data_IF_033821345513
#
_entry.id   IF_033821345513
#
_cell.length_a   1.000
_cell.length_b   1.000
_cell.length_c   1.000
_cell.angle_alpha   90.00
_cell.angle_beta   90.00
_cell.angle_gamma   90.00
#
_symmetry.space_group_name_H-M   'P 1'
#
loop_
_entity.id
_entity.type
_entity.pdbx_description
1 polymer ?
#
# COMPACT_ATOMS: atom_id res chain seq x y z
N UNK A 1 10.04 70.73 -49.42
CA UNK A 1 9.22 71.22 -48.32
C UNK A 1 8.09 70.10 -48.46
N UNK A 2 7.69 69.45 -47.96
CA UNK A 2 7.52 68.80 -46.50
C UNK A 2 6.31 68.92 -46.45
N UNK A 3 5.31 67.66 -46.07
CA UNK A 3 5.56 66.59 -45.57
C UNK A 3 4.43 65.46 -45.29
N UNK A 4 4.15 65.00 -45.24
CA UNK A 4 3.12 63.72 -44.60
C UNK A 4 1.22 63.83 -45.17
N UNK A 5 0.41 63.05 -45.30
CA UNK A 5 -0.67 62.33 -45.09
C UNK A 5 -0.89 61.31 -45.49
N UNK A 6 -0.30 60.64 -44.13
CA UNK A 6 -0.70 58.91 -43.91
C UNK A 6 -1.38 58.63 -42.67
N UNK A 7 -1.98 57.63 -43.26
CA UNK A 7 -2.30 56.71 -42.22
C UNK A 7 -3.57 57.28 -40.70
N UNK A 8 -5.15 56.91 -40.79
CA UNK A 8 -5.69 56.80 -39.84
C UNK A 8 -6.88 55.49 -40.23
N UNK A 9 -5.80 54.09 -40.42
CA UNK A 9 -6.68 53.02 -40.41
C UNK A 9 -6.01 52.41 -39.11
N UNK A 10 -6.73 52.63 -38.33
CA UNK A 10 -6.24 51.67 -36.27
C UNK A 10 -6.66 50.57 -36.57
N UNK A 11 -6.24 49.46 -36.81
CA UNK A 11 -6.10 48.08 -36.43
C UNK A 11 -6.99 48.32 -35.31
N UNK A 12 -8.14 47.61 -35.46
CA UNK A 12 -9.17 46.97 -34.79
C UNK A 12 -8.49 45.14 -34.72
N UNK A 13 -7.59 45.02 -34.00
CA UNK A 13 -7.16 43.81 -33.45
C UNK A 13 -7.45 43.12 -32.94
N UNK A 14 -8.49 42.21 -32.44
CA UNK A 14 -8.80 41.81 -31.48
C UNK A 14 -7.71 41.12 -30.78
N UNK A 15 -6.89 41.06 -29.73
CA UNK A 15 -6.15 40.56 -29.68
C UNK A 15 -6.95 38.95 -28.73
N UNK A 16 -7.03 37.95 -29.55
CA UNK A 16 -7.39 36.89 -29.22
C UNK A 16 -6.73 36.56 -27.88
N UNK A 17 -7.06 36.62 -26.78
CA UNK A 17 -6.51 36.32 -25.36
C UNK A 17 -6.82 34.62 -26.25
N UNK A 18 -5.67 34.11 -26.71
CA UNK A 18 -4.96 32.68 -26.62
C UNK A 18 -4.97 32.20 -25.26
N UNK A 19 -6.55 31.55 -24.77
CA UNK A 19 -6.79 30.78 -23.51
C UNK A 19 -5.90 29.47 -24.09
N UNK A 20 -4.39 29.42 -23.44
CA UNK A 20 -3.71 28.44 -23.45
C UNK A 20 -4.49 27.30 -22.54
N UNK A 21 -5.21 26.24 -23.28
CA UNK A 21 -5.76 25.43 -22.96
C UNK A 21 -5.09 24.55 -22.17
N UNK A 22 -4.83 24.22 -20.94
CA UNK A 22 -4.71 23.28 -20.06
C UNK A 22 -5.13 21.84 -20.33
N UNK A 23 -4.58 21.33 -21.37
CA UNK A 23 -5.52 19.96 -21.67
C UNK A 23 -5.59 19.16 -20.63
N UNK A 24 -6.43 18.80 -19.65
CA UNK A 24 -6.55 17.95 -18.27
C UNK A 24 -6.45 16.84 -19.49
N UNK A 25 -5.33 15.95 -19.38
CA UNK A 25 -5.08 14.71 -19.81
C UNK A 25 -5.91 13.91 -18.91
N UNK A 26 -6.84 13.09 -19.49
CA UNK A 26 -7.20 11.89 -18.54
C UNK A 26 -6.05 10.78 -18.90
N UNK A 27 -6.39 9.93 -17.86
CA UNK A 27 -5.13 8.38 -17.70
C UNK A 27 -6.21 7.56 -18.32
N UNK A 28 -4.97 6.76 -19.44
CA UNK A 28 -5.92 6.19 -20.40
C UNK A 28 -5.48 4.66 -19.65
N UNK A 29 -6.65 4.23 -20.62
CA UNK A 29 -7.48 2.43 -19.35
C UNK A 29 -7.30 1.45 -20.61
N UNK A 30 -7.15 -0.12 -20.21
CA UNK A 30 -7.50 -0.86 -20.86
C UNK A 30 -8.98 -0.90 -21.99
N UNK A 31 -8.74 -0.27 -23.28
CA UNK A 31 -10.12 -0.40 -24.22
C UNK A 31 -9.84 0.88 -24.89
N UNK A 32 -9.58 1.66 -24.33
CA UNK A 32 -9.31 2.78 -25.00
C UNK A 32 -8.20 2.71 -25.95
N UNK A 33 -8.11 3.91 -26.67
CA UNK A 33 -7.10 4.63 -28.11
C UNK A 33 -6.03 5.51 -27.56
N UNK A 34 -4.64 5.44 -27.79
CA UNK A 34 -4.29 6.59 -28.15
C UNK A 34 -4.45 8.06 -28.85
N UNK A 35 -4.54 9.40 -28.38
CA UNK A 35 -5.20 9.83 -29.46
C UNK A 35 -3.82 9.88 -31.55
N UNK A 36 -5.29 9.55 -32.17
CA UNK A 36 -4.35 9.56 -33.63
C UNK A 36 -3.25 10.73 -34.02
N UNK A 37 -3.74 11.73 -33.44
CA UNK A 37 -2.69 12.63 -33.75
C UNK A 37 -1.55 13.29 -32.57
N UNK A 38 -1.15 11.84 -31.65
CA UNK A 38 -0.56 12.11 -31.00
C UNK A 38 1.01 12.23 -31.27
N UNK A 39 1.99 13.26 -31.48
CA UNK A 39 3.63 13.43 -32.12
C UNK A 39 4.11 13.29 -30.45
N UNK A 40 5.35 12.11 -30.97
CA UNK A 40 6.01 11.49 -29.61
C UNK A 40 7.28 12.45 -30.10
N UNK A 41 7.76 13.19 -29.17
CA UNK A 41 9.27 14.09 -29.43
C UNK A 41 9.88 13.64 -28.79
N UNK A 42 10.84 14.31 -29.00
CA UNK A 42 12.38 14.08 -28.26
C UNK A 42 12.99 12.64 -28.73
N UNK A 43 12.86 12.27 -29.53
CA UNK A 43 13.08 10.73 -29.31
C UNK A 43 14.84 10.36 -30.06
N UNK A 44 15.71 9.55 -29.47
CA UNK A 44 16.47 8.70 -29.64
C UNK A 44 16.70 7.56 -29.95
N UNK A 45 17.81 7.20 -30.50
CA UNK A 45 17.97 5.98 -31.43
C UNK A 45 16.66 5.82 -32.30
N UNK A 46 16.14 6.56 -33.23
CA UNK A 46 15.05 6.72 -34.76
C UNK A 46 15.65 7.59 -35.50
N UNK A 47 15.57 6.95 -36.84
CA UNK A 47 15.80 7.75 -37.50
C UNK A 47 15.61 9.88 -38.40
N UNK A 48 14.11 9.81 -36.74
CA UNK A 48 13.69 11.52 -36.96
C UNK A 48 13.76 11.79 -35.66
N UNK A 49 13.58 12.81 -35.28
CA UNK A 49 13.66 13.79 -33.60
C UNK A 49 12.46 13.28 -33.14
N UNK A 50 11.12 12.64 -34.08
CA UNK A 50 9.79 12.34 -33.69
C UNK A 50 9.20 10.86 -34.37
N UNK A 51 8.02 10.55 -33.79
CA UNK A 51 6.90 9.75 -34.15
C UNK A 51 6.30 9.74 -34.13
N UNK A 52 5.20 9.99 -35.17
CA UNK A 52 3.66 9.93 -35.75
C UNK A 52 3.33 8.86 -35.26
N UNK A 53 2.22 8.81 -34.38
CA UNK A 53 1.47 7.35 -33.80
C UNK A 53 0.90 6.90 -35.29
N UNK A 54 0.27 7.81 -35.97
CA UNK A 54 -0.47 7.64 -37.76
C UNK A 54 0.57 6.37 -38.06
N UNK A 55 2.21 6.49 -38.44
CA UNK A 55 3.51 6.04 -38.52
C UNK A 55 3.24 4.73 -38.51
N UNK A 56 2.68 4.20 -37.21
CA UNK A 56 2.47 2.77 -36.71
C UNK A 56 1.14 2.02 -36.63
N UNK A 57 -0.11 2.58 -37.46
CA UNK A 57 -0.65 1.60 -37.68
C UNK A 57 -0.83 0.23 -38.38
N UNK A 58 -1.27 -0.46 -37.92
CA UNK A 58 -1.32 -1.58 -37.91
C UNK A 58 -0.53 -2.51 -37.52
N UNK A 59 0.53 -1.85 -36.68
CA UNK A 59 1.71 -2.68 -35.66
C UNK A 59 1.40 -3.32 -34.46
N UNK A 60 1.72 -4.15 -33.93
CA UNK A 60 1.53 -4.49 -32.06
C UNK A 60 2.39 -3.13 -31.80
N UNK A 61 2.11 -2.35 -30.72
CA UNK A 61 3.24 -1.47 -30.62
C UNK A 61 3.01 -1.92 -28.67
N UNK A 62 4.53 -2.02 -28.22
CA UNK A 62 4.76 -1.90 -26.94
C UNK A 62 5.66 -0.28 -26.44
N UNK A 63 4.79 0.68 -26.13
CA UNK A 63 5.11 1.56 -24.70
C UNK A 63 6.04 0.62 -23.38
N UNK A 64 7.25 0.94 -23.09
CA UNK A 64 8.21 0.26 -22.28
C UNK A 64 8.72 1.73 -21.49
N UNK A 65 8.21 2.16 -20.04
CA UNK A 65 8.53 3.17 -19.67
C UNK A 65 9.47 2.31 -18.66
N UNK A 66 10.78 3.19 -18.55
CA UNK A 66 12.23 2.54 -17.68
C UNK A 66 12.75 3.89 -16.91
N UNK A 67 13.48 3.50 -15.91
CA UNK A 67 14.36 4.62 -15.28
C UNK A 67 15.78 4.60 -15.44
N UNK A 68 16.74 5.55 -15.69
CA UNK A 68 18.11 5.79 -15.31
C UNK A 68 18.63 4.64 -14.06
N UNK A 69 17.55 4.20 -13.15
CA UNK A 69 18.29 3.22 -11.98
C UNK A 69 17.66 2.20 -11.78
N UNK A 70 16.53 1.91 -12.59
CA UNK A 70 16.36 0.56 -12.66
C UNK A 70 17.10 -0.06 -13.63
N UNK A 71 18.50 -0.99 -12.81
CA UNK A 71 19.47 -2.08 -13.86
C UNK A 71 18.58 -3.35 -14.06
N UNK A 72 17.07 -4.03 -13.74
CA UNK A 72 16.67 -5.10 -14.30
C UNK A 72 15.76 -4.51 -15.28
N UNK A 73 15.37 -3.36 -15.79
CA UNK A 73 14.75 -2.66 -17.18
C UNK A 73 16.04 -2.41 -18.29
N UNK A 74 16.91 -1.82 -17.82
CA UNK A 74 17.39 -1.37 -18.64
C UNK A 74 18.64 -3.28 -19.69
N UNK A 75 18.72 -3.98 -18.78
CA UNK A 75 18.83 -5.44 -18.92
C UNK A 75 17.63 -5.83 -20.00
N UNK A 76 16.13 -5.88 -19.98
CA UNK A 76 15.16 -6.19 -20.28
C UNK A 76 15.30 -5.28 -21.45
N UNK A 77 15.49 -4.50 -21.85
CA UNK A 77 15.53 -3.51 -23.09
C UNK A 77 16.13 -4.74 -24.69
N UNK A 78 17.30 -5.70 -23.98
CA UNK A 78 18.00 -5.89 -24.84
C UNK A 78 17.03 -7.36 -25.68
N UNK A 79 16.16 -7.78 -24.72
CA UNK A 79 15.55 -8.19 -24.95
C UNK A 79 14.26 -8.16 -25.58
N UNK A 80 13.70 -6.75 -25.44
CA UNK A 80 12.64 -6.43 -26.05
C UNK A 80 12.64 -6.13 -27.58
N UNK A 81 14.37 -5.57 -27.87
CA UNK A 81 15.27 -5.41 -29.07
C UNK A 81 15.19 -6.24 -30.27
N UNK A 82 15.44 -7.85 -29.56
CA UNK A 82 15.63 -8.94 -29.81
C UNK A 82 14.25 -9.33 -30.22
N UNK A 83 13.34 -9.36 -29.97
CA UNK A 83 12.09 -9.16 -30.48
C UNK A 83 11.43 -8.57 -31.19
N UNK A 84 11.41 -7.82 -31.01
CA UNK A 84 11.19 -6.56 -32.30
C UNK A 84 11.69 -6.78 -33.40
N UNK A 85 13.01 -7.40 -33.53
CA UNK A 85 13.72 -7.59 -34.67
C UNK A 85 13.18 -9.17 -35.15
N UNK A 86 12.77 -9.87 -34.37
CA UNK A 86 12.37 -11.25 -34.45
C UNK A 86 11.06 -11.14 -35.49
N UNK A 87 10.56 -9.98 -35.40
CA UNK A 87 8.74 -9.64 -35.76
C UNK A 87 8.79 -9.49 -36.54
N UNK A 88 9.66 -9.34 -37.78
CA UNK A 88 9.64 -9.08 -39.05
C UNK A 88 9.05 -7.56 -39.07
N UNK A 89 9.11 -6.63 -38.67
CA UNK A 89 8.40 -5.14 -38.81
C UNK A 89 6.90 -5.10 -38.33
N UNK A 90 6.48 -5.85 -37.88
CA UNK A 90 4.80 -6.32 -36.95
C UNK A 90 4.69 -5.44 -35.94
N UNK A 91 6.13 -5.44 -35.39
CA UNK A 91 6.08 -5.00 -33.96
C UNK A 91 6.89 -3.79 -33.76
N UNK A 92 6.39 -2.44 -33.21
CA UNK A 92 6.85 -1.55 -32.75
C UNK A 92 7.23 -1.20 -31.39
N UNK A 93 8.46 -1.42 -30.81
CA UNK A 93 8.71 -1.01 -29.36
C UNK A 93 8.93 0.47 -29.59
N UNK A 94 8.80 1.05 -28.32
CA UNK A 94 8.79 2.59 -27.93
C UNK A 94 9.27 2.44 -26.89
N UNK A 95 10.76 3.04 -26.09
CA UNK A 95 10.44 2.93 -24.69
C UNK A 95 10.77 4.73 -24.32
N UNK A 96 10.34 4.57 -22.99
CA UNK A 96 10.46 5.73 -22.52
C UNK A 96 11.10 6.12 -21.38
N UNK A 97 11.69 7.20 -21.31
CA UNK A 97 12.72 7.59 -20.17
C UNK A 97 12.12 8.53 -19.29
N UNK A 98 13.02 8.63 -18.10
CA UNK A 98 13.45 10.11 -17.33
C UNK A 98 14.56 10.75 -17.67
N UNK A 99 15.60 10.66 -18.91
CA UNK A 99 17.12 10.90 -19.14
C UNK A 99 16.32 12.01 -20.07
N UNK A 100 16.66 12.96 -19.64
CA UNK A 100 16.81 14.39 -19.90
C UNK A 100 17.22 14.42 -21.69
N UNK A 101 18.67 13.90 -21.88
CA UNK A 101 19.86 14.25 -22.73
C UNK A 101 20.26 13.06 -22.93
N UNK A 102 20.45 13.03 -24.51
CA UNK A 102 21.15 11.58 -25.07
C UNK A 102 22.23 11.37 -24.06
N UNK A 103 23.33 12.21 -24.00
CA UNK A 103 24.67 11.71 -23.49
C UNK A 103 25.11 11.51 -22.08
N UNK A 104 23.58 11.44 -21.25
CA UNK A 104 23.42 10.88 -19.96
C UNK A 104 22.85 9.38 -20.21
N UNK A 105 21.89 9.47 -21.04
CA UNK A 105 21.13 8.13 -22.03
C UNK A 105 22.32 6.76 -22.74
N UNK A 106 23.38 7.66 -23.17
CA UNK A 106 24.44 6.79 -23.99
C UNK A 106 25.63 6.32 -23.27
N UNK A 107 25.92 7.31 -21.96
CA UNK A 107 26.68 6.98 -20.69
C UNK A 107 25.84 5.65 -19.80
N UNK A 108 24.94 5.46 -19.37
CA UNK A 108 24.03 4.88 -18.98
C UNK A 108 23.55 3.41 -20.00
N UNK A 109 23.53 3.68 -20.49
CA UNK A 109 23.72 2.08 -21.93
C UNK A 109 24.81 1.72 -21.84
N UNK A 110 25.78 2.11 -21.98
CA UNK A 110 27.30 2.02 -21.83
C UNK A 110 27.77 0.77 -20.98
N UNK A 111 26.89 1.14 -19.88
CA UNK A 111 27.41 0.83 -18.71
C UNK A 111 27.31 -0.87 -18.58
N UNK A 112 26.60 -1.13 -19.21
CA UNK A 112 25.72 -2.59 -19.78
C UNK A 112 25.94 -2.67 -21.11
N UNK A 113 26.96 -4.14 -21.42
CA UNK A 113 27.49 -4.46 -22.52
C UNK A 113 26.33 -4.82 -23.28
N UNK A 114 25.22 -5.29 -23.32
CA UNK A 114 24.15 -5.57 -24.62
C UNK A 114 23.03 -4.57 -24.45
N UNK A 115 23.47 -3.53 -24.11
CA UNK A 115 22.09 -2.60 -24.92
C UNK A 115 23.40 -1.01 -25.03
N UNK A 116 24.98 -1.44 -25.58
CA UNK A 116 25.43 -0.53 -25.87
C UNK A 116 24.81 -0.23 -27.37
N UNK A 117 24.52 -1.34 -28.20
CA UNK A 117 23.77 -1.59 -29.52
C UNK A 117 22.71 -1.62 -29.76
N UNK A 118 21.78 -0.87 -28.57
CA UNK A 118 20.17 -0.59 -28.25
C UNK A 118 19.76 -0.22 -29.86
N UNK A 119 18.66 -0.55 -30.71
CA UNK A 119 18.45 0.31 -31.76
C UNK A 119 16.67 0.53 -31.46
N UNK A 120 16.44 0.19 -29.88
CA UNK A 120 15.09 0.67 -29.71
C UNK A 120 14.82 2.18 -30.01
N UNK A 121 13.58 2.76 -30.18
CA UNK A 121 13.20 4.22 -30.07
C UNK A 121 13.83 4.64 -29.02
N UNK A 122 13.79 5.54 -28.16
CA UNK A 122 14.40 5.90 -26.58
C UNK A 122 13.86 7.57 -26.63
N UNK A 123 12.48 7.37 -26.39
CA UNK A 123 12.02 8.88 -25.56
C UNK A 123 12.48 9.63 -24.47
N UNK A 124 12.88 10.61 -24.60
CA UNK A 124 13.76 11.52 -23.49
C UNK A 124 12.66 12.58 -22.83
N UNK A 125 12.12 12.19 -21.60
CA UNK A 125 11.54 13.13 -20.62
C UNK A 125 10.22 13.64 -21.34
N UNK A 126 9.22 12.62 -21.27
CA UNK A 126 7.48 12.88 -21.86
C UNK A 126 6.77 12.44 -20.61
N UNK A 127 5.86 13.99 -20.52
CA UNK A 127 4.98 14.37 -19.63
C UNK A 127 3.31 14.14 -20.50
N UNK A 128 3.83 13.83 -21.02
CA UNK A 128 1.99 13.85 -21.83
C UNK A 128 2.33 12.21 -22.18
N UNK A 129 3.41 11.00 -22.00
CA UNK A 129 2.28 9.73 -21.79
C UNK A 129 2.78 9.41 -20.50
N UNK A 130 3.74 9.80 -19.25
CA UNK A 130 3.28 9.96 -18.14
C UNK A 130 2.04 10.51 -17.54
N UNK A 131 1.23 11.28 -18.51
CA UNK A 131 0.25 11.60 -17.91
C UNK A 131 -1.21 11.03 -18.50
N UNK A 132 -0.65 10.22 -19.74
CA UNK A 132 -1.85 8.62 -20.32
C UNK A 132 -1.63 7.39 -19.31
N UNK A 133 -0.44 7.25 -18.90
CA UNK A 133 -0.28 6.42 -18.02
C UNK A 133 0.78 6.62 -16.99
N UNK A 134 0.28 6.86 -15.96
CA UNK A 134 0.68 7.39 -14.49
C UNK A 134 1.00 5.77 -13.83
N UNK A 135 2.64 6.08 -13.31
CA UNK A 135 3.02 4.73 -12.19
C UNK A 135 3.81 5.23 -11.69
N UNK A 136 3.82 4.50 -10.85
CA UNK A 136 4.84 4.83 -9.45
C UNK A 136 6.20 4.07 -9.50
N UNK A 137 6.29 2.58 -10.13
CA UNK A 137 7.48 1.79 -10.15
C UNK A 137 7.06 1.33 -11.65
N UNK A 138 8.79 1.41 -12.22
CA UNK A 138 9.24 1.15 -13.70
C UNK A 138 9.76 -0.48 -13.19
N UNK A 139 9.68 -1.49 -14.33
CA UNK A 139 9.03 -1.59 -15.57
C UNK A 139 7.64 -1.63 -15.61
N UNK A 140 7.28 -0.28 -16.52
CA UNK A 140 5.54 -0.19 -16.85
C UNK A 140 5.52 -0.74 -18.36
N UNK A 141 5.23 -1.47 -18.98
CA UNK A 141 4.64 -1.56 -20.13
C UNK A 141 3.12 -1.46 -20.61
N UNK A 142 2.64 -0.84 -21.48
CA UNK A 142 1.20 -0.73 -22.63
C UNK A 142 1.97 -1.26 -23.43
N UNK A 143 0.46 -2.26 -24.10
CA UNK A 143 0.52 -3.50 -25.15
C UNK A 143 -0.84 -2.65 -25.80
N UNK A 144 -0.33 -2.51 -27.36
CA UNK A 144 -1.46 -1.28 -28.20
C UNK A 144 -1.78 -2.66 -29.26
N UNK A 145 -2.70 -2.93 -29.62
CA UNK A 145 -3.06 -3.77 -30.67
C UNK A 145 -2.85 -2.88 -32.41
N UNK A 146 -3.20 -3.75 -33.05
CA UNK A 146 -2.82 -3.36 -34.57
C UNK A 146 -3.93 -2.48 -35.17
N UNK A 147 -5.15 -2.13 -34.08
CA UNK A 147 -5.80 -1.25 -34.14
C UNK A 147 -6.03 0.23 -33.11
N UNK A 148 -4.72 0.13 -32.48
CA UNK A 148 -4.84 1.12 -31.86
C UNK A 148 -5.37 0.56 -30.15
N UNK A 149 -5.66 0.05 -30.31
CA UNK A 149 -6.64 -0.34 -28.64
C UNK A 149 -5.78 -0.96 -27.92
N UNK A 150 -5.41 -0.28 -26.65
CA UNK A 150 -4.55 -0.83 -25.43
C UNK A 150 -5.61 -1.98 -24.64
N UNK A 151 -4.32 -3.10 -24.80
CA UNK A 151 -4.86 -4.48 -23.88
C UNK A 151 -4.21 -4.90 -23.04
N UNK A 152 -3.24 -4.34 -22.67
CA UNK A 152 -2.67 -5.05 -21.58
C UNK A 152 -1.62 -3.70 -21.18
N UNK A 153 -1.86 -3.42 -19.52
CA UNK A 153 -0.31 -2.65 -19.01
C UNK A 153 0.00 -3.36 -17.74
N UNK A 154 1.02 -4.16 -17.88
CA UNK A 154 1.90 -5.06 -17.25
C UNK A 154 3.56 -4.19 -16.72
N UNK A 155 3.96 -5.66 -15.72
CA UNK A 155 5.44 -5.26 -15.67
C UNK A 155 6.26 -6.25 -16.79
N UNK A 156 7.77 -5.61 -16.31
CA UNK A 156 8.64 -6.32 -17.63
C UNK A 156 8.79 -7.62 -17.44
N UNK A 157 8.34 -8.80 -16.50
CA UNK A 157 8.00 -10.00 -16.62
C UNK A 157 7.26 -10.74 -17.78
N UNK A 158 6.51 -9.58 -18.33
CA UNK A 158 5.57 -10.06 -19.44
C UNK A 158 6.16 -10.23 -21.21
N UNK A 159 7.10 -9.84 -21.16
CA UNK A 159 8.48 -9.19 -22.29
C UNK A 159 8.63 -10.92 -22.74
N UNK A 160 7.64 -11.28 -23.11
CA UNK A 160 8.00 -12.96 -24.06
C UNK A 160 7.80 -12.95 -25.56
N UNK A 161 8.15 -13.68 -26.14
CA UNK A 161 7.47 -13.93 -27.48
C UNK A 161 6.55 -15.15 -27.29
N UNK A 162 5.99 -15.53 -26.81
CA UNK A 162 4.84 -16.02 -26.79
C UNK A 162 3.99 -15.35 -26.04
N UNK A 163 3.84 -14.21 -25.74
CA UNK A 163 3.20 -12.92 -25.61
C UNK A 163 2.95 -12.24 -26.37
N UNK A 164 4.20 -11.67 -27.07
CA UNK A 164 3.54 -10.79 -28.67
C UNK A 164 3.20 -11.48 -30.05
N UNK A 165 3.10 -12.80 -29.69
CA UNK A 165 2.77 -13.81 -30.57
C UNK A 165 1.40 -13.43 -30.70
N UNK A 166 0.93 -13.94 -29.13
CA UNK A 166 -0.64 -13.70 -28.81
C UNK A 166 -1.63 -12.81 -29.02
N UNK A 167 -0.59 -11.74 -28.74
CA UNK A 167 -0.64 -9.99 -29.43
C UNK A 167 -1.07 -9.71 -30.57
N UNK A 168 -0.29 -10.49 -31.18
CA UNK A 168 -0.50 -10.35 -32.82
C UNK A 168 -0.97 -11.44 -33.58
N UNK A 169 -1.21 -12.72 -32.55
CA UNK A 169 -2.91 -13.43 -33.28
C UNK A 169 -4.15 -12.61 -32.63
N UNK A 170 -4.03 -11.36 -32.07
CA UNK A 170 -5.04 -11.08 -32.14
C UNK A 170 -6.28 -11.65 -30.55
N UNK A 171 -5.63 -12.73 -30.34
CA UNK A 171 -6.12 -13.27 -28.80
C UNK A 171 -6.53 -12.24 -27.57
N UNK A 172 -8.05 -12.49 -27.37
CA UNK A 172 -8.18 -11.77 -25.81
C UNK A 172 -7.04 -12.14 -24.80
N UNK A 173 -6.63 -11.18 -24.19
CA UNK A 173 -5.16 -11.80 -23.03
C UNK A 173 -6.05 -11.38 -22.05
N UNK A 174 -6.25 -11.93 -20.51
CA UNK A 174 -6.05 -12.06 -19.26
C UNK A 174 -5.28 -11.68 -18.16
N UNK A 175 -3.95 -10.89 -18.75
CA UNK A 175 -3.32 -10.96 -17.68
C UNK A 175 -3.93 -9.60 -16.92
N UNK A 176 -3.07 -10.08 -15.25
CA UNK A 176 -2.90 -9.15 -14.26
C UNK A 176 -3.11 -7.88 -14.93
N UNK A 177 -3.34 -6.44 -14.89
CA UNK A 177 -3.10 -5.57 -14.61
C UNK A 177 -2.25 -4.77 -13.40
N UNK A 178 -0.99 -4.21 -13.83
CA UNK A 178 -0.38 -3.61 -13.22
C UNK A 178 -0.82 -2.66 -12.36
N UNK A 179 -1.39 -2.64 -11.63
CA UNK A 179 -1.93 -1.43 -10.42
C UNK A 179 -0.66 -0.62 -9.35
N UNK A 180 -0.56 0.42 -9.79
CA UNK A 180 0.27 1.35 -8.92
C UNK A 180 -0.93 2.54 -8.04
N UNK A 181 -0.38 2.10 -6.68
CA UNK A 181 -0.97 3.46 -5.91
C UNK A 181 -0.59 4.30 -5.83
N UNK A 182 -0.93 5.37 -6.61
CA UNK A 182 -0.18 6.56 -6.94
C UNK A 182 -0.39 7.48 -5.71
N UNK A 183 -0.99 7.56 -4.73
CA UNK A 183 -1.07 8.37 -3.02
C UNK A 183 -0.94 7.60 -2.31
N UNK A 184 0.08 6.49 -2.53
CA UNK A 184 0.20 5.63 -1.00
C UNK A 184 0.91 6.26 -0.43
N UNK A 185 0.74 6.74 1.32
CA UNK A 185 1.26 7.30 2.71
C UNK A 185 1.61 6.74 3.11
N UNK A 186 2.86 6.20 2.98
CA UNK A 186 3.68 5.08 3.81
C UNK A 186 4.02 5.26 5.23
N UNK A 187 3.42 6.99 5.85
CA UNK A 187 2.98 7.41 6.98
C UNK A 187 2.11 7.05 7.81
N UNK A 188 1.08 6.28 6.76
CA UNK A 188 -0.39 6.61 7.34
C UNK A 188 -0.16 5.00 7.97
N UNK A 189 -1.05 4.60 9.46
CA UNK A 189 -1.07 3.53 10.22
C UNK A 189 -1.50 2.40 8.66
N UNK A 190 -0.96 1.17 9.18
CA UNK A 190 -1.13 -0.11 7.88
C UNK A 190 -3.03 -0.57 8.09
N UNK A 191 -3.60 0.00 9.50
CA UNK A 191 -4.87 -0.34 9.92
C UNK A 191 -6.18 0.56 9.06
N UNK A 192 -5.47 1.75 8.55
CA UNK A 192 -6.04 2.72 8.18
C UNK A 192 -6.15 2.31 6.73
N UNK A 193 -5.19 1.36 5.82
CA UNK A 193 -5.26 0.63 4.38
C UNK A 193 -6.31 -0.31 4.71
N UNK A 194 -6.21 -1.39 5.50
CA UNK A 194 -7.05 -2.32 5.46
C UNK A 194 -8.92 -1.88 5.42
N UNK A 195 -8.80 -0.62 5.51
CA UNK A 195 -10.43 -0.18 5.15
C UNK A 195 -10.48 0.41 3.75
N UNK A 196 -9.41 1.23 3.12
CA UNK A 196 -9.29 1.23 1.83
C UNK A 196 -9.85 0.57 0.92
N UNK A 197 -10.20 0.56 -0.53
CA UNK A 197 -10.30 -0.09 -1.63
C UNK A 197 -8.98 -0.85 -2.06
N UNK A 198 -7.98 0.42 -2.31
CA UNK A 198 -7.13 -0.07 -2.98
C UNK A 198 -5.71 -0.33 -1.83
N UNK A 199 -4.93 -1.44 -1.89
CA UNK A 199 -3.69 -1.59 -1.27
C UNK A 199 -4.26 -2.75 -0.05
N UNK A 200 -5.46 -2.84 -0.40
CA UNK A 200 -6.06 -3.61 1.19
C UNK A 200 -5.31 -5.12 1.27
N UNK A 201 -4.45 -5.68 2.26
CA UNK A 201 -3.92 -6.89 2.07
C UNK A 201 -5.12 -7.83 2.35
N UNK A 202 -4.79 -8.71 1.63
CA UNK A 202 -5.54 -10.10 1.41
C UNK A 202 -5.46 -10.89 2.90
N UNK A 203 -4.98 -10.42 3.95
CA UNK A 203 -5.09 -10.77 5.48
C UNK A 203 -3.96 -9.97 6.23
N UNK A 204 -5.02 -9.80 6.87
CA UNK A 204 -4.63 -8.56 8.25
C UNK A 204 -4.52 -9.48 9.54
N UNK A 205 -3.39 -9.46 9.84
CA UNK A 205 -3.80 -10.34 11.51
C UNK A 205 -2.59 -8.80 12.23
N UNK A 206 -3.44 -8.85 13.56
CA UNK A 206 -3.16 -7.52 14.63
C UNK A 206 -3.39 -7.92 15.79
N UNK A 207 -3.53 -7.47 16.66
CA UNK A 207 -4.07 -7.00 17.83
C UNK A 207 -3.16 -5.83 18.89
N UNK A 208 -4.60 -5.52 19.58
CA UNK A 208 -4.54 -3.94 20.09
C UNK A 208 -4.62 -3.93 21.26
N UNK A 209 -4.49 -3.30 22.49
CA UNK A 209 -5.53 -2.40 23.56
C UNK A 209 -5.37 -0.87 23.56
N UNK A 210 -6.55 -1.19 24.13
CA UNK A 210 -6.99 0.37 23.63
C UNK A 210 -7.84 0.78 25.46
N UNK A 211 -7.68 2.23 25.37
CA UNK A 211 -8.74 2.99 26.64
C UNK A 211 -10.49 2.37 26.19
N UNK A 212 -10.85 2.71 27.01
CA UNK A 212 -12.89 2.94 27.69
C UNK A 212 -13.24 3.03 25.88
N UNK A 213 -13.89 2.61 25.13
CA UNK A 213 -14.57 2.94 24.18
C UNK A 213 -15.99 3.52 24.80
N UNK A 214 -16.56 4.55 23.98
CA UNK A 214 -17.69 4.77 24.14
C UNK A 214 -18.90 4.34 23.46
N UNK A 215 -19.98 3.87 24.27
CA UNK A 215 -21.80 3.17 23.29
C UNK A 215 -20.81 1.78 22.91
N UNK A 216 -19.70 1.05 22.88
CA UNK A 216 -19.43 -0.19 22.71
C UNK A 216 -19.62 -0.51 23.75
N UNK A 217 -21.33 -1.84 23.34
CA UNK A 217 -21.46 -3.30 24.02
C UNK A 217 -21.05 -4.46 22.81
N UNK A 218 -20.51 -5.07 23.33
CA UNK A 218 -19.96 -6.68 21.85
C UNK A 218 -19.91 -7.84 23.18
N UNK A 219 -20.39 -8.97 22.42
CA UNK A 219 -19.97 -10.14 23.47
C UNK A 219 -18.34 -10.14 23.75
N UNK A 220 -18.12 -10.72 24.40
CA UNK A 220 -16.52 -11.05 25.06
C UNK A 220 -16.21 -12.92 24.52
N UNK A 221 -15.21 -12.76 24.19
CA UNK A 221 -14.63 -14.41 23.70
C UNK A 221 -13.95 -14.26 22.10
N UNK A 222 -13.85 -15.50 21.74
CA UNK A 222 -13.35 -15.80 20.15
C UNK A 222 -14.67 -16.48 19.55
N UNK A 223 -14.41 -15.79 18.29
CA UNK A 223 -15.00 -16.85 16.92
C UNK A 223 -14.17 -16.65 16.01
N UNK A 224 -14.88 -17.61 14.86
CA UNK A 224 -14.04 -17.51 13.45
C UNK A 224 -14.97 -16.72 12.52
N UNK A 225 -13.88 -16.30 11.82
CA UNK A 225 -14.70 -15.44 11.04
C UNK A 225 -13.82 -15.98 9.19
N UNK A 226 -14.74 -17.48 8.48
CA UNK A 226 -14.15 -18.17 7.74
C UNK A 226 -14.53 -17.08 6.20
N UNK A 227 -14.87 -16.53 6.20
CA UNK A 227 -14.83 -15.59 4.58
C UNK A 227 -13.91 -15.05 4.72
N UNK A 228 -13.12 -14.03 5.68
CA UNK A 228 -11.79 -13.21 6.10
C UNK A 228 -10.27 -14.30 6.44
N UNK A 229 -10.92 -15.42 6.44
CA UNK A 229 -9.78 -16.33 7.44
C UNK A 229 -9.30 -16.55 8.35
N UNK A 230 -9.87 -15.66 9.43
CA UNK A 230 -9.51 -15.02 10.72
C UNK A 230 -10.17 -15.79 11.95
N UNK A 231 -9.49 -15.96 13.26
CA UNK A 231 -10.02 -15.85 14.35
C UNK A 231 -9.73 -15.07 14.83
N UNK A 232 -10.98 -14.21 15.32
CA UNK A 232 -11.25 -12.97 15.70
C UNK A 232 -11.52 -13.44 17.57
N UNK A 233 -10.25 -12.79 18.63
CA UNK A 233 -10.73 -12.85 20.17
C UNK A 233 -10.83 -11.10 20.67
N UNK A 234 -12.24 -10.73 21.26
CA UNK A 234 -12.34 -9.39 21.59
C UNK A 234 -12.99 -9.33 23.31
N UNK A 235 -12.26 -8.22 24.01
CA UNK A 235 -12.84 -7.53 25.48
C UNK A 235 -12.89 -6.64 25.31
N UNK A 236 -14.24 -6.25 25.03
CA UNK A 236 -14.33 -4.48 25.45
C UNK A 236 -14.66 -4.30 26.97
N UNK A 237 -13.77 -3.07 26.87
CA UNK A 237 -14.38 -2.28 28.57
C UNK A 237 -14.31 -3.08 29.30
N UNK A 238 -13.17 -4.11 29.99
CA UNK A 238 -13.07 -4.89 30.69
C UNK A 238 -11.81 -4.40 31.88
N UNK A 239 -12.38 -4.43 32.66
CA UNK A 239 -10.87 -4.21 33.84
C UNK A 239 -10.05 -4.29 34.31
N UNK A 240 -8.82 -4.08 34.39
CA UNK A 240 -7.36 -4.56 34.79
C UNK A 240 -7.42 -6.09 35.44
N UNK A 241 -8.11 -6.01 36.46
CA UNK A 241 -8.31 -7.62 36.86
C UNK A 241 -9.06 -8.72 35.91
N UNK A 242 -9.96 -8.51 35.44
CA UNK A 242 -10.34 -9.34 34.50
C UNK A 242 -9.24 -9.54 32.85
N UNK A 243 -8.51 -8.58 32.62
CA UNK A 243 -7.34 -8.36 32.03
C UNK A 243 -6.02 -9.45 32.51
N UNK A 244 -6.03 -9.20 33.85
CA UNK A 244 -5.04 -10.06 34.39
C UNK A 244 -5.16 -11.81 34.66
N UNK A 245 -6.51 -11.78 34.80
CA UNK A 245 -7.19 -13.21 34.90
C UNK A 245 -6.99 -13.81 33.37
N UNK A 246 -7.87 -13.21 32.44
CA UNK A 246 -7.22 -13.75 30.93
C UNK A 246 -6.08 -13.97 30.84
N UNK A 247 -5.33 -13.36 31.50
CA UNK A 247 -3.43 -13.29 31.08
C UNK A 247 -2.79 -14.81 31.57
N UNK A 248 -3.05 -14.93 32.68
CA UNK A 248 -2.48 -15.67 33.61
C UNK A 248 -3.71 -17.23 33.52
N UNK A 249 -4.65 -16.92 33.37
CA UNK A 249 -5.97 -18.39 33.53
C UNK A 249 -6.42 -18.51 32.59
N UNK A 250 -6.67 -17.40 31.48
CA UNK A 250 -7.75 -17.41 30.37
C UNK A 250 -9.02 -17.70 30.66
N UNK A 251 -9.15 -16.89 31.97
CA UNK A 251 -10.55 -17.18 32.63
C UNK A 251 -10.91 -15.50 32.99
N UNK A 252 -12.46 -15.34 32.49
CA UNK A 252 -12.58 -13.92 32.91
C UNK A 252 -13.61 -14.18 34.17
N UNK A 253 -13.52 -14.86 34.82
CA UNK A 253 -14.57 -15.70 36.29
C UNK A 253 -14.15 -15.41 37.46
N UNK A 254 -12.80 -15.04 37.30
CA UNK A 254 -11.91 -14.19 38.99
C UNK A 254 -12.88 -13.20 39.36
N UNK A 255 -13.08 -13.71 40.68
CA UNK A 255 -14.00 -12.85 41.69
C UNK A 255 -12.80 -11.73 42.69
N UNK A 256 -13.24 -10.69 43.19
CA UNK A 256 -12.12 -9.51 43.19
C UNK A 256 -11.40 -10.16 44.93
N UNK A 257 -11.99 -11.29 45.36
CA UNK A 257 -11.11 -11.85 46.74
C UNK A 257 -10.22 -12.54 46.43
N UNK A 258 -9.95 -12.85 45.09
CA UNK A 258 -8.84 -13.50 44.91
C UNK A 258 -7.59 -12.92 44.13
N UNK A 259 -7.74 -11.08 44.36
CA UNK A 259 -7.08 -10.31 44.21
C UNK A 259 -6.25 -9.60 45.47
N UNK A 260 -4.60 -10.03 45.27
CA UNK A 260 -3.82 -9.34 46.61
C UNK A 260 -3.40 -7.97 45.28
N UNK A 261 -3.25 -6.46 45.76
CA UNK A 261 -3.08 -4.99 44.97
C UNK A 261 -2.18 -5.10 46.11
N UNK A 262 -0.91 -5.20 45.62
CA UNK A 262 0.64 -4.31 45.78
C UNK A 262 0.58 -2.95 45.15
N UNK A 263 -0.46 -1.85 44.76
CA UNK A 263 -0.45 -0.93 44.27
C UNK A 263 -0.93 0.59 45.10
N UNK A 264 0.01 1.75 44.43
CA UNK A 264 -0.54 2.71 45.44
C UNK A 264 -1.48 3.19 45.63
N UNK A 265 -2.22 2.82 44.30
CA UNK A 265 -3.90 3.59 44.23
C UNK A 265 -4.54 2.64 44.34
N UNK A 266 -5.14 2.14 44.85
CA UNK A 266 -6.34 1.01 45.02
C UNK A 266 -7.83 1.09 43.95
N UNK A 267 -8.11 2.64 43.64
CA UNK A 267 -9.07 2.99 43.23
C UNK A 267 -9.02 2.81 41.77
N UNK A 268 -8.12 2.81 40.86
CA UNK A 268 -8.11 1.77 39.67
C UNK A 268 -8.37 0.81 39.45
N UNK A 269 -8.49 0.02 40.61
CA UNK A 269 -8.43 -1.60 40.38
C UNK A 269 -9.71 -2.01 40.53
N UNK A 270 -10.42 -0.82 41.78
CA UNK A 270 -11.79 -1.46 42.71
C UNK A 270 -12.92 0.16 42.45
N UNK A 271 -13.91 0.14 42.07
CA UNK A 271 -14.99 1.04 42.18
C UNK A 271 -14.65 1.04 43.73
N UNK A 272 -14.72 2.92 44.36
CA UNK A 272 -15.16 3.10 45.65
C UNK A 272 -16.56 3.14 45.76
N UNK A 273 -17.46 3.05 46.77
CA UNK A 273 -18.27 3.44 46.96
C UNK A 273 -18.89 5.02 47.03
N UNK A 274 -18.37 5.50 46.81
CA UNK A 274 -18.49 7.31 46.59
C UNK A 274 -18.53 7.59 45.20
N UNK A 275 -18.27 6.95 44.59
CA UNK A 275 -18.02 6.75 42.58
C UNK A 275 -18.95 6.46 41.73
N UNK A 276 -19.43 6.77 41.21
CA UNK A 276 -20.37 6.60 39.86
C UNK A 276 -20.16 5.52 39.10
N UNK A 277 -20.54 4.09 39.36
CA UNK A 277 -19.96 3.01 38.62
C UNK A 277 -19.57 3.33 36.81
N UNK A 278 -20.31 4.10 36.33
CA UNK A 278 -20.30 4.48 35.17
C UNK A 278 -18.77 4.92 34.53
N UNK A 279 -18.83 6.07 35.43
CA UNK A 279 -17.32 7.26 35.35
C UNK A 279 -15.81 6.54 35.56
N UNK A 280 -16.09 5.25 36.77
CA UNK A 280 -14.75 4.68 36.69
C UNK A 280 -14.77 3.60 35.59
N UNK A 281 -15.47 3.37 34.98
CA UNK A 281 -15.31 2.51 33.98
C UNK A 281 -14.78 3.21 32.55
N UNK A 282 -15.17 4.42 32.40
CA UNK A 282 -14.43 5.12 31.65
C UNK A 282 -13.01 5.21 31.94
N UNK A 283 -12.43 5.64 32.96
CA UNK A 283 -11.57 5.77 33.49
C UNK A 283 -10.42 4.06 33.56
N UNK A 284 -11.02 3.40 34.07
CA UNK A 284 -10.50 2.10 34.52
C UNK A 284 -10.40 0.83 33.74
N UNK A 285 -11.33 0.82 32.73
CA UNK A 285 -11.67 -0.63 31.65
C UNK A 285 -10.51 -0.23 30.43
N UNK A 286 -10.36 -1.58 29.73
CA UNK A 286 -9.36 -1.68 28.14
C UNK A 286 -10.29 -2.27 27.32
N UNK A 287 -9.96 -2.12 26.22
CA UNK A 287 -10.70 -2.71 25.10
C UNK A 287 -9.26 -3.53 24.38
N UNK A 288 -9.06 -4.65 24.14
CA UNK A 288 -8.19 -5.75 23.93
C UNK A 288 -9.17 -6.42 22.72
N UNK A 289 -8.41 -6.17 21.45
CA UNK A 289 -8.52 -7.08 20.50
C UNK A 289 -7.41 -7.86 19.37
N UNK A 290 -7.81 -9.05 19.22
CA UNK A 290 -6.82 -9.73 18.13
C UNK A 290 -7.60 -10.29 17.18
N UNK A 291 -6.83 -10.16 15.81
CA UNK A 291 -7.57 -10.88 14.93
C UNK A 291 -6.32 -12.12 14.41
N UNK A 292 -6.27 -12.97 14.72
CA UNK A 292 -5.09 -14.27 14.44
C UNK A 292 -6.08 -15.04 13.02
N UNK A 293 -4.69 -15.74 12.57
CA UNK A 293 -4.90 -16.92 11.28
C UNK A 293 -6.23 -17.61 11.91
N UNK A 294 -7.10 -18.13 11.24
CA UNK A 294 -8.12 -19.28 11.45
C UNK A 294 -7.57 -20.56 11.95
N UNK A 295 -6.13 -21.11 11.10
CA UNK A 295 -5.87 -22.13 11.08
C UNK A 295 -5.13 -22.27 12.52
N UNK A 296 -5.06 -21.29 13.73
CA UNK A 296 -4.88 -21.90 14.41
C UNK A 296 -5.24 -22.72 15.64
N UNK A 297 -4.65 -23.06 16.52
CA UNK A 297 -5.35 -24.14 17.39
C UNK A 297 -5.35 -23.23 18.62
N UNK A 298 -6.74 -23.97 19.62
CA UNK A 298 -7.18 -22.95 20.75
C UNK A 298 -6.40 -22.71 21.55
N UNK A 299 -4.85 -24.07 21.83
CA UNK A 299 -3.80 -23.94 22.68
C UNK A 299 -3.05 -22.47 22.34
N UNK A 300 -2.60 -22.70 21.09
CA UNK A 300 -1.83 -21.00 20.30
C UNK A 300 -2.81 -20.23 19.96
N UNK A 301 -3.87 -19.60 20.19
CA UNK A 301 -4.65 -18.64 20.73
C UNK A 301 -4.51 -18.30 22.06
N UNK A 302 -5.08 -19.22 22.71
CA UNK A 302 -4.50 -18.69 24.13
C UNK A 302 -3.23 -18.35 24.64
N UNK A 303 -1.97 -19.19 24.23
CA UNK A 303 -1.06 -18.57 24.06
C UNK A 303 -0.18 -17.19 23.81
N UNK A 304 -0.99 -17.13 22.58
CA UNK A 304 -0.72 -15.44 22.01
C UNK A 304 -1.19 -14.65 23.00
N UNK A 305 -2.61 -14.99 23.33
CA UNK A 305 -3.07 -13.50 23.85
C UNK A 305 -2.79 -13.71 25.41
N UNK A 306 -2.66 -14.74 26.03
CA UNK A 306 -1.65 -14.50 27.46
C UNK A 306 -0.71 -13.68 27.17
N UNK A 307 0.51 -14.13 26.24
CA UNK A 307 1.76 -13.24 26.39
C UNK A 307 1.57 -12.22 25.44
N UNK A 308 0.60 -11.68 25.27
CA UNK A 308 0.61 -10.18 24.59
C UNK A 308 -0.16 -9.30 25.52
N UNK A 309 -1.25 -10.16 26.21
CA UNK A 309 -1.98 -9.10 27.07
C UNK A 309 -0.43 -8.96 28.70
N UNK A 310 0.17 -10.02 29.33
CA UNK A 310 1.28 -9.77 29.78
C UNK A 310 2.05 -8.59 29.70
N UNK A 311 2.38 -8.15 27.84
CA UNK A 311 3.37 -7.67 27.42
C UNK A 311 2.53 -6.17 27.65
N UNK A 312 1.28 -6.16 27.17
CA UNK A 312 0.55 -4.53 27.53
C UNK A 312 0.27 -4.13 28.73
N UNK A 313 0.31 -5.27 29.98
CA UNK A 313 0.06 -4.78 31.60
C UNK A 313 1.71 -4.58 31.96
N UNK A 314 2.73 -5.68 31.69
CA UNK A 314 4.06 -4.51 31.70
C UNK A 314 4.45 -3.58 31.23
N UNK A 315 4.15 -3.15 30.04
CA UNK A 315 4.28 -1.85 29.51
C UNK A 315 3.55 -0.65 30.38
N UNK A 316 2.32 -0.85 30.83
CA UNK A 316 1.31 0.27 31.98
C UNK A 316 2.24 -0.15 33.49
N UNK A 317 3.03 -1.07 33.31
CA UNK A 317 3.79 -0.79 34.87
C UNK A 317 3.03 -1.65 35.47
N UNK A 318 2.36 -2.79 35.19
CA UNK A 318 1.62 -3.92 36.26
C UNK A 318 2.06 -5.11 35.82
N UNK A 319 2.64 -5.55 36.82
CA UNK A 319 3.34 -6.80 36.58
C UNK A 319 2.38 -7.98 37.58
N UNK A 320 1.69 -9.39 36.70
CA UNK A 320 1.24 -10.14 37.78
C UNK A 320 1.53 -11.31 37.55
N UNK A 321 1.51 -12.23 38.50
CA UNK A 321 1.34 -13.69 39.29
C UNK A 321 0.33 -14.25 39.74
N UNK A 322 0.57 -15.32 39.40
CA UNK A 322 -0.07 -16.46 40.02
C UNK A 322 0.09 -17.42 40.82
N UNK A 323 -0.42 -17.40 42.37
CA UNK A 323 -0.39 -18.11 43.18
C UNK A 323 -1.66 -19.53 43.01
N UNK A 324 -1.36 -20.25 43.82
CA UNK A 324 -2.25 -21.19 44.19
C UNK A 324 -2.49 -21.54 45.83
N UNK A 325 -3.95 -21.05 45.81
CA UNK A 325 -4.30 -20.52 47.78
C UNK A 325 -5.18 -21.88 47.55
N UNK A 326 -5.11 -23.00 48.87
CA UNK A 326 -6.14 -24.30 49.29
C UNK A 326 -7.65 -23.14 50.09
N UNK A 327 -8.38 -23.21 50.12
CA UNK A 327 -9.81 -22.88 50.59
C UNK A 327 -10.67 -23.85 50.91
N UNK A 328 -10.61 -24.45 51.92
CA UNK A 328 -12.00 -25.77 52.51
C UNK A 328 -11.34 -26.84 51.34
N UNK A 329 -9.99 -26.90 51.34
CA UNK A 329 -9.16 -28.12 50.45
C UNK A 329 -9.51 -28.16 49.52
N UNK A 330 -9.87 -26.95 48.53
CA UNK A 330 -9.60 -26.77 46.95
C UNK A 330 -8.78 -26.09 46.87
N UNK A 331 -8.14 -26.19 45.57
CA UNK A 331 -7.03 -25.12 45.12
C UNK A 331 -8.30 -24.39 44.35
N UNK A 332 -7.79 -23.20 44.33
CA UNK A 332 -8.26 -21.66 44.07
C UNK A 332 -6.68 -21.17 43.61
N UNK A 333 -6.86 -20.24 41.86
CA UNK A 333 -5.95 -20.01 41.54
C UNK A 333 -6.45 -18.02 42.51
N UNK A 334 -5.08 -17.84 42.88
CA UNK A 334 -4.78 -16.46 43.76
C UNK A 334 -4.17 -15.44 42.77
N UNK A 335 -4.39 -14.08 42.22
CA UNK A 335 -3.42 -13.44 41.73
C UNK A 335 -2.69 -12.24 42.42
N UNK A 336 -1.83 -11.54 42.22
CA UNK A 336 -1.01 -11.04 43.00
C UNK A 336 -0.71 -10.16 42.06
N UNK A 337 -1.09 -8.63 41.95
CA UNK A 337 -1.22 -7.60 41.29
C UNK A 337 0.12 -6.32 42.03
N UNK A 338 1.09 -6.19 41.25
CA UNK A 338 2.27 -5.48 42.16
C UNK A 338 2.50 -4.27 40.82
N UNK A 339 2.22 -2.98 41.01
CA UNK A 339 2.75 -1.58 40.16
C UNK A 339 3.78 -1.12 40.22
N UNK A 340 4.50 -0.98 38.86
CA UNK A 340 6.14 -0.72 39.04
C UNK A 340 6.48 0.48 40.13
N UNK A 341 6.21 1.48 40.48
CA UNK A 341 5.66 2.57 41.05
C UNK A 341 6.07 2.13 42.97
N UNK A 342 5.25 1.14 43.07
CA UNK A 342 5.05 0.31 44.74
C UNK A 342 6.65 -0.23 44.80
N UNK A 343 6.86 -1.10 44.07
CA UNK A 343 8.03 -1.77 44.19
C UNK A 343 9.32 -0.59 44.22
N UNK A 344 9.01 0.62 43.68
CA UNK A 344 9.98 1.49 44.23
C UNK A 344 9.95 1.93 45.36
N UNK A 345 8.91 1.97 46.52
CA UNK A 345 8.69 2.63 47.21
C UNK A 345 9.12 1.63 48.68
N UNK A 346 8.96 0.30 48.35
CA UNK A 346 9.52 -0.63 49.39
C UNK A 346 10.62 -0.80 49.47
N UNK A 347 11.59 -0.41 48.27
CA UNK A 347 12.86 -0.56 48.24
C UNK A 347 13.48 0.98 48.62
N UNK A 348 13.14 1.96 49.17
CA UNK A 348 13.09 3.06 49.59
C UNK A 348 13.11 3.22 50.87
N UNK A 349 12.65 2.36 51.86
CA UNK A 349 12.05 2.10 52.94
C UNK A 349 13.47 1.00 53.68
#
# INVERSE_FOLDING_TARGET
MQVLRWALLALLWPAGITYAQTTNIQPLTIGDTLPPDLILENVANYPASKIHLSDLKGKLIILDFWGKYCSPCIHALHKLDSLQKASNGKVQVITISDFKDKDDLYKTLRRFKKTETLSLPVILGNEQLISYFPYTLVSHLVWIDTNGIIKAITGGEYITGSNMQEMLDGKSVNWPVKKDVLDFDYKKPLLDYAQSIEGRPRSLYYSSLSSYMEGISAPNGTYNDSARGVSVTLFYNISILKLVALALDYSHLAKREQFTLNVCDTTKYVTAASQYRTEWIKDNTYSYYAQLPIGLSAKEIETFLRTDIIRWLNLMGIYAEKEMKYINGMPQSHYVITEKAFGKLKAAD
#
